data_IF_652703297889
#
_entry.id   IF_652703297889
#
_cell.length_a   1.000
_cell.length_b   1.000
_cell.length_c   1.000
_cell.angle_alpha   90.00
_cell.angle_beta   90.00
_cell.angle_gamma   90.00
#
_symmetry.space_group_name_H-M   'P 1'
#
loop_
_entity.id
_entity.type
_entity.pdbx_description
1 polymer ?
#
# COMPACT_ATOMS: atom_id res chain seq x y z
N UNK A 1 6.36 22.96 -17.86
CA UNK A 1 6.33 21.03 -17.64
C UNK A 1 6.83 20.36 -19.03
N UNK A 2 7.99 19.53 -18.86
CA UNK A 2 8.24 18.86 -20.21
C UNK A 2 7.77 17.30 -19.94
N UNK A 3 7.80 16.74 -21.30
CA UNK A 3 6.91 15.76 -21.70
C UNK A 3 8.16 14.25 -20.90
N UNK A 4 9.27 15.06 -21.09
CA UNK A 4 10.56 13.89 -20.36
C UNK A 4 10.54 14.07 -19.09
N UNK A 5 9.56 14.75 -18.00
CA UNK A 5 9.33 14.34 -16.84
C UNK A 5 8.53 12.73 -16.62
N UNK A 6 9.55 12.31 -15.07
CA UNK A 6 9.38 11.37 -14.78
C UNK A 6 8.85 10.97 -13.45
N UNK A 7 7.72 10.33 -12.90
CA UNK A 7 7.65 10.27 -11.55
C UNK A 7 7.54 8.89 -11.40
N UNK A 8 7.66 8.53 -9.92
CA UNK A 8 7.75 7.07 -9.60
C UNK A 8 5.90 7.08 -9.03
N UNK A 9 5.58 5.98 -9.30
CA UNK A 9 4.18 5.37 -8.92
C UNK A 9 4.03 4.27 -8.30
N UNK A 10 3.17 4.03 -7.16
CA UNK A 10 3.28 3.00 -6.19
C UNK A 10 1.81 2.73 -6.01
N UNK A 11 1.59 1.15 -5.67
CA UNK A 11 0.18 1.33 -5.57
C UNK A 11 0.51 0.53 -4.28
N UNK A 12 -0.80 0.60 -2.96
CA UNK A 12 -0.31 -0.01 -1.90
C UNK A 12 -1.77 -0.35 -1.16
N UNK A 13 -1.71 -1.19 -0.37
CA UNK A 13 -3.30 -1.54 -0.12
C UNK A 13 -3.39 -1.81 1.64
N UNK A 14 -4.38 -1.35 1.99
CA UNK A 14 -4.73 -1.21 3.48
C UNK A 14 -5.87 -2.41 3.09
N UNK A 15 -5.14 -3.17 4.05
CA UNK A 15 -5.84 -4.71 4.43
C UNK A 15 -5.88 -4.48 5.79
N UNK A 16 -7.57 -5.11 6.51
CA UNK A 16 -7.74 -4.44 7.86
C UNK A 16 -8.15 -6.12 8.70
N UNK A 17 -7.75 -6.42 9.76
CA UNK A 17 -8.59 -7.64 10.75
C UNK A 17 -9.76 -7.10 11.05
N UNK A 18 -10.67 -8.12 12.02
CA UNK A 18 -11.66 -7.66 12.57
C UNK A 18 -11.85 -6.54 13.52
N UNK A 19 -10.05 -6.57 14.22
CA UNK A 19 -10.37 -5.51 15.43
C UNK A 19 -10.16 -4.04 14.51
N UNK A 20 -10.16 -3.75 13.44
CA UNK A 20 -9.69 -2.97 12.57
C UNK A 20 -8.30 -2.84 12.53
N UNK A 21 -7.31 -3.29 12.70
CA UNK A 21 -5.72 -3.32 12.67
C UNK A 21 -5.03 -3.59 11.43
N UNK A 22 -4.21 -2.85 11.28
CA UNK A 22 -3.48 -2.95 9.65
C UNK A 22 -2.49 -3.53 9.48
N UNK A 23 -2.66 -4.62 8.38
CA UNK A 23 -1.45 -5.21 8.03
C UNK A 23 -0.36 -4.55 7.19
N UNK A 24 0.49 -4.75 8.02
CA UNK A 24 1.88 -4.28 7.27
C UNK A 24 2.75 -5.53 7.16
N UNK A 25 4.17 -5.48 6.61
CA UNK A 25 5.60 -5.96 6.10
C UNK A 25 6.55 -5.59 6.32
N UNK A 26 7.40 -6.18 6.94
CA UNK A 26 8.78 -5.53 7.44
C UNK A 26 10.05 -6.07 5.93
N UNK A 27 10.09 -4.61 5.60
CA UNK A 27 11.45 -5.04 4.60
C UNK A 27 12.69 -5.78 5.36
N UNK A 28 13.16 -6.77 4.07
CA UNK A 28 14.08 -7.71 4.69
C UNK A 28 15.61 -6.51 4.38
N UNK A 29 16.01 -5.07 3.78
CA UNK A 29 16.43 -4.24 3.23
C UNK A 29 16.27 -2.64 3.26
N UNK A 30 17.51 -2.21 3.15
CA UNK A 30 17.64 -0.77 3.63
C UNK A 30 17.61 -0.54 5.30
N UNK A 31 16.57 -0.18 5.66
CA UNK A 31 16.84 0.21 7.30
C UNK A 31 15.48 -0.77 7.93
N UNK A 32 15.23 -1.63 7.18
CA UNK A 32 13.85 -3.01 7.56
C UNK A 32 12.72 -2.16 8.00
N UNK A 33 12.11 -1.02 7.08
CA UNK A 33 11.44 -0.29 7.53
C UNK A 33 9.95 -1.47 7.73
N UNK A 34 8.74 -1.03 8.43
CA UNK A 34 7.38 -1.71 7.69
C UNK A 34 6.59 -1.07 6.72
N UNK A 35 5.98 -1.21 6.37
CA UNK A 35 4.96 -0.93 5.45
C UNK A 35 3.80 -1.08 5.28
N UNK A 36 2.98 -0.71 4.15
CA UNK A 36 1.67 -1.61 3.38
C UNK A 36 2.13 -2.31 2.15
N UNK A 37 1.16 -3.67 2.09
CA UNK A 37 1.69 -4.51 1.14
C UNK A 37 1.32 -3.73 -0.61
N UNK A 38 2.63 -3.16 -1.19
CA UNK A 38 2.47 -3.03 -2.44
C UNK A 38 3.60 -2.92 -2.87
N UNK A 39 3.87 -1.94 -4.13
CA UNK A 39 4.77 -1.53 -4.38
C UNK A 39 4.66 -0.69 -5.65
N UNK A 40 5.73 -0.21 -6.47
CA UNK A 40 5.77 0.48 -8.13
C UNK A 40 5.38 0.02 -8.60
N UNK A 41 4.94 0.63 -9.68
CA UNK A 41 4.32 -0.07 -11.06
C UNK A 41 5.70 -0.33 -11.72
N UNK A 42 5.52 -1.26 -12.70
CA UNK A 42 6.13 -1.69 -13.56
C UNK A 42 5.92 -1.25 -15.03
N UNK A 43 6.49 -0.50 -16.21
CA UNK A 43 5.82 -0.18 -17.34
C UNK A 43 4.92 -1.15 -17.82
N UNK A 44 3.60 -0.28 -18.38
CA UNK A 44 2.44 -0.99 -19.07
C UNK A 44 1.34 -1.61 -17.49
N UNK A 45 1.89 -1.27 -16.37
CA UNK A 45 0.78 -1.29 -15.49
C UNK A 45 0.24 -0.58 -15.19
N UNK A 46 -1.42 -0.52 -14.41
CA UNK A 46 -2.34 0.55 -14.06
C UNK A 46 -1.69 0.29 -12.56
N UNK A 47 -2.43 1.39 -11.79
CA UNK A 47 -1.82 1.38 -10.05
C UNK A 47 -2.53 -0.20 -9.57
N UNK A 48 -4.04 -0.53 -10.25
CA UNK A 48 -4.48 -1.90 -9.83
C UNK A 48 -3.60 -3.10 -9.98
N UNK A 49 -3.50 -3.00 -11.47
CA UNK A 49 -2.78 -4.47 -11.81
C UNK A 49 -0.99 -4.46 -11.08
N UNK A 50 -0.53 -3.28 -10.75
CA UNK A 50 0.87 -3.28 -10.01
C UNK A 50 0.51 -3.89 -8.53
N UNK A 51 -0.77 -3.28 -8.20
CA UNK A 51 -1.16 -3.61 -7.00
C UNK A 51 -1.49 -5.41 -6.35
N UNK A 52 -2.40 -5.64 -7.70
CA UNK A 52 -2.15 -6.85 -7.63
C UNK A 52 -1.25 -7.95 -7.68
N UNK A 53 -0.32 -8.05 -8.70
CA UNK A 53 0.98 -8.08 -9.03
C UNK A 53 1.60 -7.98 -7.40
N UNK A 54 2.15 -6.83 -7.06
CA UNK A 54 2.94 -6.78 -5.98
C UNK A 54 2.48 -7.99 -4.74
N UNK A 55 1.02 -7.88 -4.45
CA UNK A 55 0.39 -8.52 -2.80
C UNK A 55 0.57 -9.85 -3.07
N UNK A 56 0.25 -10.62 -4.13
CA UNK A 56 0.86 -11.91 -4.71
C UNK A 56 2.08 -12.57 -4.65
N UNK A 57 3.06 -11.41 -4.79
CA UNK A 57 4.15 -11.57 -4.66
C UNK A 57 4.77 -11.51 -3.46
N UNK A 58 4.33 -10.66 -2.69
CA UNK A 58 4.65 -10.48 -1.47
C UNK A 58 4.25 -11.20 0.35
N UNK A 59 2.89 -11.76 -0.31
CA UNK A 59 1.80 -12.36 0.92
C UNK A 59 1.43 -13.56 -0.04
N UNK A 60 2.46 -14.19 -1.07
CA UNK A 60 2.22 -15.29 -1.34
C UNK A 60 0.63 -15.84 -1.68
N UNK A 61 -0.20 -14.77 -2.21
CA UNK A 61 -1.93 -15.33 -2.33
C UNK A 61 -2.88 -13.65 -3.60
N UNK A 62 -3.46 -14.13 -3.85
CA UNK A 62 -4.22 -13.19 -4.42
C UNK A 62 -4.96 -12.39 -3.49
N UNK A 63 -5.20 -11.23 -3.73
CA UNK A 63 -6.22 -10.36 -2.70
C UNK A 63 -7.36 -9.96 -3.96
N UNK A 64 -8.54 -9.64 -2.70
CA UNK A 64 -9.77 -8.73 -3.32
C UNK A 64 -9.27 -7.54 -3.33
N UNK A 65 -9.40 -6.39 -4.52
CA UNK A 65 -8.98 -5.18 -4.46
C UNK A 65 -10.56 -4.75 -4.31
N UNK A 66 -10.73 -3.51 -3.28
CA UNK A 66 -11.64 -2.92 -3.22
C UNK A 66 -11.46 -1.03 -4.16
N UNK A 67 -12.05 -0.17 -3.18
CA UNK A 67 -12.04 0.82 -4.16
C UNK A 67 -10.75 1.40 -4.11
N UNK A 68 -10.34 2.20 -5.00
CA UNK A 68 -8.75 3.76 -4.79
C UNK A 68 -9.65 4.18 -3.81
N UNK A 69 -9.06 4.86 -2.46
CA UNK A 69 -9.48 5.66 -1.65
C UNK A 69 -8.92 7.11 -1.64
N UNK A 70 -7.49 6.95 -2.11
CA UNK A 70 -6.57 8.15 -1.72
C UNK A 70 -5.47 7.93 -3.04
N UNK A 71 -5.13 9.49 -3.31
CA UNK A 71 -3.58 9.11 -4.31
C UNK A 71 -3.02 10.11 -3.33
N UNK A 72 -1.60 10.07 -3.07
CA UNK A 72 -0.81 11.15 -2.22
C UNK A 72 0.67 11.46 -2.93
N UNK A 73 0.90 12.56 -2.66
CA UNK A 73 2.50 12.94 -3.37
C UNK A 73 3.53 12.76 -2.08
N UNK A 74 4.51 12.12 -2.29
CA UNK A 74 5.17 12.38 -1.26
C UNK A 74 6.64 12.80 -2.00
N UNK A 75 6.83 13.78 -1.65
CA UNK A 75 7.91 14.68 -1.66
C UNK A 75 9.40 13.81 -2.17
N UNK A 76 9.60 13.47 -0.71
CA UNK A 76 10.93 13.01 -0.44
C UNK A 76 11.31 11.72 -1.66
N UNK A 77 10.46 10.92 -2.49
CA UNK A 77 10.02 9.85 -2.88
C UNK A 77 9.86 10.39 -4.86
N UNK A 78 9.55 12.15 -4.60
CA UNK A 78 8.64 12.57 -6.16
C UNK A 78 7.94 11.22 -6.18
N UNK A 79 7.40 10.95 -5.44
CA UNK A 79 6.55 9.79 -6.18
C UNK A 79 4.61 9.88 -5.52
N UNK A 80 3.94 9.69 -6.61
CA UNK A 80 2.69 9.41 -6.54
C UNK A 80 2.21 8.07 -6.34
N UNK A 81 1.18 8.08 -5.00
CA UNK A 81 0.76 6.78 -3.99
C UNK A 81 -0.46 6.20 -4.18
N UNK A 82 -0.60 5.32 -4.49
CA UNK A 82 -2.17 4.86 -5.11
C UNK A 82 -2.52 3.91 -3.77
N UNK A 83 -3.31 4.89 -2.99
CA UNK A 83 -3.84 3.75 -1.98
C UNK A 83 -5.64 2.85 -2.31
N UNK A 84 -5.43 1.93 -2.29
CA UNK A 84 -6.45 0.93 -2.10
C UNK A 84 -7.14 0.46 -0.88
N UNK A 85 -8.15 -0.06 -0.85
CA UNK A 85 -8.67 -0.85 0.08
C UNK A 85 -8.63 -1.98 0.00
N UNK A 86 -8.27 -3.05 0.52
CA UNK A 86 -8.36 -4.87 -0.14
C UNK A 86 -8.70 -5.31 1.05
N UNK A 87 -9.14 -6.73 0.39
CA UNK A 87 -8.71 -7.93 2.03
C UNK A 87 -8.12 -8.89 1.19
N UNK A 88 -7.65 -9.89 1.94
CA UNK A 88 -6.84 -11.19 1.74
C UNK A 88 -8.30 -12.23 1.43
N UNK A 89 -7.21 -12.84 0.21
CA UNK A 89 -8.57 -14.57 -0.18
C UNK A 89 -8.24 -15.25 0.77
N UNK A 90 -7.40 -15.34 1.14
CA UNK A 90 -6.51 -16.57 1.82
C UNK A 90 -6.06 -16.37 3.90
N UNK A 91 -6.27 -16.63 4.52
CA UNK A 91 -5.30 -16.16 6.05
C UNK A 91 -4.15 -17.14 6.00
N UNK A 92 -3.84 -17.44 4.61
CA UNK A 92 -2.40 -17.96 5.49
C UNK A 92 -1.18 -16.99 4.03
N UNK A 93 -0.49 -16.09 4.83
CA UNK A 93 0.55 -15.22 4.17
C UNK A 93 1.50 -16.24 3.92
N UNK A 94 2.29 -16.09 2.37
CA UNK A 94 3.86 -16.56 2.44
C UNK A 94 4.24 -15.74 2.17
N UNK A 95 5.40 -14.90 2.99
CA UNK A 95 6.70 -14.10 2.50
C UNK A 95 7.18 -14.28 1.72
N UNK A 96 7.88 -13.32 0.52
CA UNK A 96 8.70 -13.22 -0.24
C UNK A 96 10.21 -12.85 0.44
N UNK A 97 11.34 -13.23 -0.09
CA UNK A 97 12.56 -12.99 0.19
C UNK A 97 12.56 -11.11 0.67
N UNK A 98 12.06 -10.82 0.14
CA UNK A 98 12.05 -9.01 0.45
C UNK A 98 11.67 -9.08 1.73
N UNK A 99 10.47 -9.47 2.82
CA UNK A 99 9.84 -8.91 3.80
C UNK A 99 9.92 -10.24 4.59
N UNK A 100 10.43 -10.48 6.20
CA UNK A 100 10.71 -11.10 7.24
C UNK A 100 9.32 -11.33 8.38
N UNK A 101 8.50 -10.50 8.12
CA UNK A 101 7.51 -10.45 9.10
C UNK A 101 6.29 -9.72 8.53
N UNK A 102 5.17 -10.24 9.11
CA UNK A 102 3.85 -9.69 8.69
C UNK A 102 2.98 -9.34 10.32
N UNK A 103 2.71 -8.10 10.20
CA UNK A 103 1.45 -7.81 11.57
C UNK A 103 0.61 -7.20 11.04
N UNK A 104 -0.47 -7.17 11.99
CA UNK A 104 -1.70 -5.89 11.97
C UNK A 104 -0.96 -4.74 13.08
N UNK A 105 -1.28 -3.90 12.76
CA UNK A 105 -0.87 -2.81 13.79
C UNK A 105 -1.77 -2.02 13.71
N UNK A 106 -2.45 -1.56 15.50
CA UNK A 106 -2.96 -0.51 15.44
C UNK A 106 -2.86 0.81 14.78
N UNK A 107 -3.14 1.52 14.34
CA UNK A 107 -3.94 2.88 13.20
C UNK A 107 -3.06 4.04 13.97
N UNK A 108 -3.15 3.81 15.02
CA UNK A 108 -2.23 4.68 16.24
C UNK A 108 -0.82 4.84 16.40
N UNK A 109 -0.57 3.46 16.02
CA UNK A 109 1.18 3.00 16.17
C UNK A 109 1.85 3.35 14.87
N UNK A 110 1.07 3.56 13.65
CA UNK A 110 1.89 4.08 12.46
C UNK A 110 2.41 5.17 12.20
N UNK A 111 3.40 5.27 11.23
CA UNK A 111 3.76 6.38 11.24
C UNK A 111 2.77 7.82 11.21
N UNK A 112 2.83 8.74 10.93
CA UNK A 112 2.16 10.15 10.65
C UNK A 112 1.83 9.79 9.17
N UNK A 113 2.57 10.07 8.07
CA UNK A 113 1.77 9.42 7.10
C UNK A 113 1.06 8.61 6.53
N UNK A 114 1.61 7.00 7.26
CA UNK A 114 0.63 5.85 6.79
C UNK A 114 -0.79 6.23 7.83
N UNK A 115 -0.52 6.63 8.88
CA UNK A 115 -1.73 7.23 9.58
C UNK A 115 -2.97 7.66 8.81
N UNK A 116 -2.19 9.13 8.28
CA UNK A 116 -3.23 9.73 7.13
C UNK A 116 -4.04 9.13 6.45
N UNK A 117 -3.09 8.40 5.49
CA UNK A 117 -3.57 7.16 4.36
C UNK A 117 -4.57 6.17 4.40
N UNK A 118 -4.24 5.39 5.52
CA UNK A 118 -5.27 4.78 6.52
C UNK A 118 -6.19 5.13 7.49
N UNK A 119 -6.07 6.53 7.68
CA UNK A 119 -7.45 6.76 7.92
C UNK A 119 -8.39 7.23 6.86
N UNK A 120 -7.65 8.18 5.91
CA UNK A 120 -8.44 8.14 4.86
C UNK A 120 -8.97 7.10 4.19
N UNK A 121 -8.54 6.05 4.14
CA UNK A 121 -9.11 4.84 3.78
C UNK A 121 -9.80 4.32 4.23
N UNK A 122 -9.73 4.04 5.72
CA UNK A 122 -10.86 3.42 6.82
C UNK A 122 -12.15 4.07 6.69
N UNK A 123 -12.30 5.91 6.50
CA UNK A 123 -13.54 6.68 6.40
C UNK A 123 -13.88 7.21 4.99
N UNK A 124 -13.42 6.34 3.62
CA UNK A 124 -13.73 6.53 2.22
C UNK A 124 -15.02 6.47 2.24
N UNK A 125 -16.42 7.40 1.46
CA UNK A 125 -17.41 6.95 1.31
C UNK A 125 -17.62 7.59 -0.21
N UNK A 126 -16.87 7.03 -0.78
CA UNK A 126 -16.92 7.11 -2.69
C UNK A 126 -16.32 8.66 -3.33
N UNK A 127 -15.49 9.54 -2.14
CA UNK A 127 -15.02 10.44 -2.75
C UNK A 127 -13.05 10.15 -2.33
N UNK A 128 -12.74 9.84 -3.50
CA UNK A 128 -10.96 9.88 -3.23
C UNK A 128 -10.47 11.06 -2.55
N UNK A 129 -9.53 10.96 -1.69
CA UNK A 129 -8.98 11.75 -1.04
C UNK A 129 -7.54 11.91 -1.77
N UNK A 130 -7.22 13.19 -1.55
CA UNK A 130 -5.38 14.04 -2.09
C UNK A 130 -4.87 14.32 -1.12
N UNK A 131 -3.91 14.23 -0.67
CA UNK A 131 -2.87 14.59 0.07
C UNK A 131 -1.36 14.70 -0.18
N UNK A 132 -0.56 15.82 0.58
CA UNK A 132 1.13 16.03 -0.08
C UNK A 132 1.86 15.63 0.97
N UNK A 133 2.98 14.91 1.19
CA UNK A 133 4.02 14.96 1.68
C UNK A 133 5.57 15.41 2.21
#
# INVERSE_FOLDING_TARGET
>A
MSYADRFRLSAHAVIVDNRGQVLQLRATYGERRWGLPGGALEPGETPLEALERECREELGAAIDAGPLTGVYFHAAHESQVFIFRATLTSDTVRLSAEHSEHMYFPVASLSTIQQQRVRDCLSFRGSVRFGKF
#
